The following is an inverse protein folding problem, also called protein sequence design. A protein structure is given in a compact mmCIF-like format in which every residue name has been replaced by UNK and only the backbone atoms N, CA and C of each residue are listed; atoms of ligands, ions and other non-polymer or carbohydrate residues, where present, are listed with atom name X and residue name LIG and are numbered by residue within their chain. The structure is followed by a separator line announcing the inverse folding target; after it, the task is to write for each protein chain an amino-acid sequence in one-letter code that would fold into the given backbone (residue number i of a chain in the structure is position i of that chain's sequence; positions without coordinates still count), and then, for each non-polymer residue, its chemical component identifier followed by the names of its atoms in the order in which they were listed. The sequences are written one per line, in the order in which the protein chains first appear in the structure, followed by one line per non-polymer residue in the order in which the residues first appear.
data_IF_183594615693
#
_entry.id   IF_183594615693
#
_cell.length_a   1.000
_cell.length_b   1.000
_cell.length_c   1.000
_cell.angle_alpha   90.00
_cell.angle_beta   90.00
_cell.angle_gamma   90.00
#
_symmetry.space_group_name_H-M   'P 1'
#
loop_
_entity.id
_entity.type
_entity.pdbx_description
1 polymer ?
#
# COMPACT_ATOMS: atom_id res chain seq x y z
N UNK A 1 8.37 -1.00 -36.99
CA UNK A 1 8.46 0.78 -36.56
C UNK A 1 9.74 0.47 -35.03
N UNK A 2 10.39 0.69 -34.92
CA UNK A 2 11.53 0.52 -33.45
C UNK A 2 11.17 2.01 -32.71
N UNK A 3 10.51 1.88 -31.75
CA UNK A 3 10.44 3.18 -30.85
C UNK A 3 10.63 2.61 -29.63
N UNK A 4 12.08 3.44 -29.36
CA UNK A 4 12.16 3.92 -27.95
C UNK A 4 12.60 3.14 -26.29
N UNK A 5 13.32 2.25 -26.65
CA UNK A 5 14.15 1.95 -25.07
C UNK A 5 14.70 3.33 -24.93
N UNK A 6 13.74 4.13 -24.09
CA UNK A 6 14.50 4.56 -23.01
C UNK A 6 14.11 4.68 -21.62
N UNK A 7 14.39 3.59 -20.93
CA UNK A 7 14.15 3.59 -19.69
C UNK A 7 15.84 3.43 -19.01
N UNK A 8 16.68 4.49 -18.94
CA UNK A 8 17.91 4.42 -18.60
C UNK A 8 17.83 4.17 -16.54
N UNK A 9 17.88 2.92 -16.66
CA UNK A 9 18.97 2.81 -15.21
C UNK A 9 18.58 4.04 -14.15
N UNK A 10 17.80 4.40 -13.57
CA UNK A 10 17.56 4.90 -12.11
C UNK A 10 18.16 4.39 -11.23
N UNK A 11 18.46 3.18 -11.05
CA UNK A 11 19.69 2.22 -10.15
C UNK A 11 20.81 2.61 -9.67
N UNK A 12 21.21 2.52 -11.18
CA UNK A 12 22.69 2.63 -11.46
C UNK A 12 23.31 4.05 -10.56
N UNK A 13 22.61 5.34 -10.31
CA UNK A 13 22.75 6.49 -9.92
C UNK A 13 22.83 6.23 -8.25
N UNK A 14 22.05 5.21 -7.50
CA UNK A 14 22.30 5.26 -6.02
C UNK A 14 23.82 4.80 -5.43
N UNK A 15 23.89 3.61 -6.27
CA UNK A 15 25.05 2.70 -5.73
C UNK A 15 26.64 3.54 -6.00
N UNK A 16 26.29 4.98 -6.98
CA UNK A 16 27.84 5.42 -7.39
C UNK A 16 28.59 6.89 -6.82
N UNK A 17 28.43 6.56 -5.18
CA UNK A 17 29.01 7.08 -4.34
C UNK A 17 29.87 6.75 -3.46
N UNK A 18 31.07 6.26 -4.00
CA UNK A 18 32.27 6.21 -3.76
C UNK A 18 32.88 8.07 -2.76
N UNK A 19 32.75 7.65 -1.68
CA UNK A 19 33.03 9.03 -0.64
C UNK A 19 34.53 9.36 -1.02
N UNK A 20 34.07 10.84 -1.96
CA UNK A 20 34.90 11.79 -2.07
C UNK A 20 34.79 12.80 -1.06
N UNK A 21 35.44 13.51 -0.63
CA UNK A 21 35.67 14.44 0.30
C UNK A 21 34.41 14.48 1.87
N UNK A 22 33.93 13.65 2.46
CA UNK A 22 33.54 13.13 3.42
C UNK A 22 34.41 13.42 4.88
N UNK A 23 34.03 13.95 5.39
CA UNK A 23 34.94 14.41 6.96
C UNK A 23 35.27 12.82 7.43
N UNK A 24 36.23 12.27 7.57
CA UNK A 24 36.81 11.00 7.93
C UNK A 24 36.19 11.02 9.57
N UNK A 25 35.85 11.86 10.34
CA UNK A 25 35.29 12.16 11.79
C UNK A 25 34.04 11.17 11.43
N UNK A 26 33.01 10.96 10.53
CA UNK A 26 32.13 9.87 9.71
C UNK A 26 32.12 8.76 9.60
N UNK A 27 33.18 8.44 9.64
CA UNK A 27 33.60 7.27 9.04
C UNK A 27 33.22 5.67 9.65
N UNK A 28 33.17 4.92 8.88
CA UNK A 28 32.67 3.37 10.43
C UNK A 28 33.91 3.11 10.98
N UNK A 29 34.94 3.50 10.74
CA UNK A 29 36.33 3.07 11.64
C UNK A 29 35.98 3.87 12.89
N UNK A 30 35.70 4.90 13.13
CA UNK A 30 35.39 6.08 14.30
C UNK A 30 34.55 5.41 15.22
N UNK A 31 35.19 4.79 16.73
CA UNK A 31 34.24 5.06 17.79
C UNK A 31 33.27 5.15 17.68
N UNK A 32 32.37 4.16 17.74
CA UNK A 32 30.77 3.84 17.83
C UNK A 32 30.37 4.17 16.74
N UNK A 33 30.46 4.26 15.48
CA UNK A 33 30.11 5.12 14.10
C UNK A 33 29.96 3.38 13.31
N UNK A 34 29.83 2.25 13.63
CA UNK A 34 29.45 1.14 13.28
C UNK A 34 27.73 1.47 13.43
N UNK A 35 27.43 1.80 14.68
CA UNK A 35 25.88 1.79 14.80
C UNK A 35 25.09 2.05 13.82
N UNK A 36 25.31 2.64 12.83
CA UNK A 36 24.34 2.20 11.17
C UNK A 36 23.87 1.15 10.59
N UNK A 37 25.21 0.37 10.69
CA UNK A 37 24.53 -1.23 10.67
C UNK A 37 24.12 -2.10 11.11
N UNK A 38 24.16 -1.62 12.83
CA UNK A 38 23.14 -2.34 13.51
C UNK A 38 21.82 -2.11 13.69
N UNK A 39 21.42 -0.39 13.70
CA UNK A 39 20.53 0.28 12.83
C UNK A 39 19.89 -0.61 11.55
N UNK A 40 20.34 -0.83 11.05
CA UNK A 40 19.42 -1.54 9.31
C UNK A 40 19.12 -2.41 10.26
N UNK A 41 19.18 -3.24 10.93
CA UNK A 41 18.46 -4.86 11.36
C UNK A 41 17.04 -4.72 11.98
N UNK A 42 16.82 -3.49 13.25
CA UNK A 42 15.80 -2.76 13.31
C UNK A 42 14.99 -2.34 12.57
N UNK A 43 15.79 -1.66 11.21
CA UNK A 43 14.89 -0.81 10.09
C UNK A 43 14.27 -1.85 8.95
N UNK A 44 15.24 -2.57 9.14
CA UNK A 44 14.80 -3.75 8.35
C UNK A 44 13.22 -4.79 8.94
N UNK A 45 13.20 -5.04 10.28
CA UNK A 45 11.97 -5.33 10.76
C UNK A 45 11.04 -4.50 10.19
N UNK A 46 10.92 -3.03 10.86
CA UNK A 46 9.61 -1.98 10.41
C UNK A 46 9.69 -1.92 8.81
N UNK A 47 10.40 -2.11 7.79
CA UNK A 47 10.23 -2.30 6.75
C UNK A 47 9.59 -3.28 6.21
N UNK A 48 9.74 -4.01 6.85
CA UNK A 48 8.56 -5.66 6.31
C UNK A 48 7.39 -5.11 7.03
N UNK A 49 7.20 -4.71 8.05
CA UNK A 49 6.10 -4.09 8.42
C UNK A 49 4.96 -3.25 7.53
N UNK A 50 6.20 -2.23 6.95
CA UNK A 50 5.90 -1.47 6.14
C UNK A 50 5.35 -2.37 4.76
N UNK A 51 5.83 -3.55 4.08
CA UNK A 51 5.45 -3.97 2.61
C UNK A 51 4.37 -4.33 2.98
N UNK A 52 4.08 -5.17 4.18
CA UNK A 52 2.96 -5.99 4.48
C UNK A 52 1.69 -5.02 4.42
N UNK A 53 1.65 -3.95 5.37
CA UNK A 53 0.33 -2.92 4.85
C UNK A 53 0.60 -2.77 3.71
N UNK A 54 1.21 -2.53 2.79
CA UNK A 54 1.51 -1.83 1.38
C UNK A 54 0.38 -3.22 0.53
N UNK A 55 0.79 -4.42 0.90
CA UNK A 55 0.27 -5.44 0.53
C UNK A 55 -1.87 -5.56 0.63
N UNK A 56 -1.87 -5.42 2.31
CA UNK A 56 -3.08 -5.18 2.05
C UNK A 56 -4.08 -4.02 1.69
N UNK A 57 -2.76 -2.63 1.74
CA UNK A 57 -4.02 -1.38 1.18
C UNK A 57 -4.44 -1.83 -0.03
N UNK A 58 -3.50 -2.69 -0.92
CA UNK A 58 -3.60 -3.26 -2.73
C UNK A 58 -4.39 -3.90 -2.47
N UNK A 59 -4.85 -5.12 -1.40
CA UNK A 59 -6.06 -6.47 -1.28
C UNK A 59 -7.19 -5.14 -1.02
N UNK A 60 -7.12 -3.79 -0.12
CA UNK A 60 -8.48 -3.24 -0.39
C UNK A 60 -8.91 -3.15 -1.68
N UNK A 61 -8.07 -2.66 -2.75
CA UNK A 61 -8.52 -1.89 -3.79
C UNK A 61 -8.71 -3.16 -4.93
N UNK A 62 -8.68 -4.29 -4.67
CA UNK A 62 -9.00 -5.61 -5.24
C UNK A 62 -10.52 -5.80 -4.36
N UNK A 63 -10.67 -6.15 -3.16
CA UNK A 63 -11.81 -6.06 -2.60
C UNK A 63 -12.80 -5.36 -3.02
N UNK A 64 -12.52 -4.60 -3.28
CA UNK A 64 -13.76 -3.23 -3.53
C UNK A 64 -13.93 -2.93 -4.66
N UNK A 65 -13.43 -3.76 -6.26
CA UNK A 65 -13.80 -3.77 -7.07
C UNK A 65 -14.18 -4.75 -6.97
N UNK A 66 -14.23 -5.92 -6.38
CA UNK A 66 -14.94 -7.50 -6.82
C UNK A 66 -16.40 -6.72 -6.04
N UNK A 67 -16.29 -6.49 -5.14
CA UNK A 67 -17.84 -6.15 -4.44
C UNK A 67 -18.32 -5.57 -5.15
N UNK A 68 -18.00 -4.16 -5.90
CA UNK A 68 -18.67 -3.13 -6.96
C UNK A 68 -19.48 -4.19 -7.82
N UNK A 69 -18.77 -5.16 -8.32
CA UNK A 69 -19.23 -5.94 -10.16
C UNK A 69 -20.12 -6.96 -8.98
N UNK A 70 -20.39 -7.57 -7.38
CA UNK A 70 -21.15 -8.29 -7.12
C UNK A 70 -21.95 -7.48 -6.97
N UNK A 71 -22.18 -6.46 -6.45
CA UNK A 71 -23.41 -5.43 -6.28
C UNK A 71 -24.07 -5.79 -7.41
N UNK A 72 -23.26 -4.82 -8.66
CA UNK A 72 -24.34 -4.63 -10.11
C UNK A 72 -24.83 -5.17 -10.34
N UNK A 73 -24.01 -6.65 -10.26
CA UNK A 73 -24.85 -7.87 -10.73
C UNK A 73 -25.94 -8.27 -10.08
N UNK A 74 -25.87 -8.20 -8.88
CA UNK A 74 -27.34 -8.61 -8.14
C UNK A 74 -28.06 -8.03 -8.44
N UNK A 75 -28.02 -6.81 -8.44
CA UNK A 75 -28.95 -5.87 -8.79
C UNK A 75 -29.43 -5.76 -10.08
N UNK A 76 -29.17 -6.30 -11.09
CA UNK A 76 -29.37 -6.52 -12.64
C UNK A 76 -30.03 -7.83 -12.78
N UNK A 77 -29.21 -8.47 -12.23
CA UNK A 77 -29.36 -10.37 -12.46
C UNK A 77 -31.24 -10.42 -12.41
N UNK A 78 -32.08 -9.93 -11.50
CA UNK A 78 -33.54 -10.11 -11.25
C UNK A 78 -34.41 -9.38 -12.44
N UNK A 79 -32.94 -8.15 -13.02
CA UNK A 79 -33.93 -7.26 -13.84
C UNK A 79 -33.63 -7.97 -15.03
N UNK A 80 -32.78 -8.88 -15.53
CA UNK A 80 -32.62 -9.49 -16.79
C UNK A 80 -33.13 -10.18 -16.92
N UNK A 81 -33.83 -11.24 -15.63
CA UNK A 81 -33.88 -12.60 -15.70
C UNK A 81 -35.43 -12.67 -16.02
N UNK A 82 -36.09 -11.32 -15.62
CA UNK A 82 -37.78 -11.08 -15.56
C UNK A 82 -38.36 -10.03 -16.90
N UNK A 83 -36.72 -10.27 -17.70
CA UNK A 83 -37.27 -9.48 -19.15
C UNK A 83 -38.20 -9.76 -19.83
N UNK A 84 -38.68 -8.97 -20.88
CA UNK A 84 -39.48 -9.86 -22.00
C UNK A 84 -38.67 -10.35 -23.41
N UNK A 85 -37.03 -9.99 -23.06
CA UNK A 85 -36.16 -10.60 -23.80
C UNK A 85 -36.11 -12.16 -23.66
N UNK A 86 -36.27 -12.95 -24.79
CA UNK A 86 -36.25 -14.34 -24.55
C UNK A 86 -34.63 -14.85 -25.66
N UNK A 87 -34.76 -16.16 -25.87
CA UNK A 87 -33.86 -17.01 -26.31
C UNK A 87 -32.57 -16.78 -26.78
N UNK A 88 -31.69 -16.61 -27.74
CA UNK A 88 -30.35 -16.74 -27.54
C UNK A 88 -29.82 -15.10 -27.16
N UNK A 89 -30.62 -14.11 -27.85
CA UNK A 89 -30.68 -12.70 -27.09
C UNK A 89 -30.27 -12.63 -25.83
N UNK A 90 -31.37 -13.10 -24.88
CA UNK A 90 -31.48 -13.48 -23.98
C UNK A 90 -30.37 -13.74 -22.71
N UNK A 91 -29.84 -14.98 -23.66
CA UNK A 91 -28.86 -15.93 -23.25
C UNK A 91 -27.19 -15.20 -23.16
N UNK A 92 -27.07 -14.08 -24.07
CA UNK A 92 -25.73 -13.62 -24.45
C UNK A 92 -25.62 -12.31 -23.31
N UNK A 93 -27.30 -11.51 -22.87
CA UNK A 93 -27.32 -10.93 -21.67
C UNK A 93 -26.88 -11.37 -20.33
N UNK A 94 -27.90 -12.26 -20.25
CA UNK A 94 -26.95 -13.04 -19.00
C UNK A 94 -25.59 -13.61 -18.83
N UNK A 95 -24.98 -13.84 -19.83
CA UNK A 95 -23.55 -14.31 -20.11
C UNK A 95 -22.78 -12.74 -19.60
N UNK A 96 -23.02 -11.75 -20.58
CA UNK A 96 -22.51 -10.75 -19.56
C UNK A 96 -22.49 -10.37 -18.16
N UNK A 97 -23.60 -10.79 -17.41
CA UNK A 97 -23.74 -10.74 -15.88
C UNK A 97 -22.72 -11.73 -14.87
N UNK A 98 -22.90 -12.93 -15.76
CA UNK A 98 -22.03 -13.81 -15.24
C UNK A 98 -20.52 -13.67 -15.79
N UNK A 99 -20.07 -13.14 -16.60
CA UNK A 99 -18.42 -12.89 -16.82
C UNK A 99 -18.04 -11.74 -15.94
N UNK A 100 -19.34 -10.75 -15.24
CA UNK A 100 -18.81 -9.71 -13.92
C UNK A 100 -18.42 -10.85 -12.89
N UNK A 101 -19.52 -11.63 -12.37
CA UNK A 101 -19.56 -12.29 -11.22
C UNK A 101 -17.88 -12.68 -11.18
N UNK A 102 -17.66 -13.88 -12.25
CA UNK A 102 -16.60 -14.35 -12.46
C UNK A 102 -15.07 -13.60 -12.22
N UNK A 103 -15.33 -12.39 -12.77
CA UNK A 103 -14.68 -11.62 -12.61
C UNK A 103 -14.46 -11.16 -10.66
N UNK A 104 -15.57 -10.96 -10.89
CA UNK A 104 -15.51 -10.27 -8.89
C UNK A 104 -15.07 -11.42 -7.92
N UNK A 105 -15.29 -12.57 -8.57
CA UNK A 105 -14.82 -13.87 -7.52
C UNK A 105 -13.09 -14.21 -8.02
N UNK A 106 -12.74 -13.48 -8.86
CA UNK A 106 -11.05 -13.87 -9.46
C UNK A 106 -10.65 -12.73 -8.51
N UNK A 107 -10.76 -11.65 -8.70
CA UNK A 107 -10.28 -10.19 -8.55
C UNK A 107 -10.72 -10.13 -6.33
N UNK A 108 -11.22 -11.12 -6.08
CA UNK A 108 -11.97 -11.39 -4.32
C UNK A 108 -10.52 -12.53 -4.34
N UNK A 109 -10.40 -13.45 -4.69
CA UNK A 109 -9.19 -14.20 -4.41
C UNK A 109 -7.86 -13.57 -4.84
N UNK A 110 -7.39 -12.80 -5.51
CA UNK A 110 -6.15 -12.11 -5.45
C UNK A 110 -6.12 -11.50 -4.19
N UNK A 111 -7.32 -10.56 -3.95
CA UNK A 111 -7.20 -9.73 -2.61
C UNK A 111 -7.06 -10.83 -1.27
N UNK A 112 -7.35 -12.48 -1.27
CA UNK A 112 -7.60 -13.38 0.05
C UNK A 112 -5.91 -13.79 0.01
N UNK A 113 -5.22 -13.79 -0.98
CA UNK A 113 -4.05 -14.55 -1.45
C UNK A 113 -2.40 -13.21 -0.98
N UNK A 114 -3.05 -12.12 -1.70
CA UNK A 114 -2.45 -11.24 -0.88
C UNK A 114 -2.32 -10.91 0.42
N UNK A 115 -3.55 -10.77 1.26
CA UNK A 115 -3.36 -10.60 2.64
C UNK A 115 -2.68 -12.01 3.16
N UNK A 116 -3.14 -13.14 2.87
CA UNK A 116 -3.50 -14.92 3.50
C UNK A 116 -1.74 -15.18 3.13
N UNK A 117 -1.51 -15.34 2.19
CA UNK A 117 -0.34 -16.09 1.33
C UNK A 117 0.89 -14.97 1.48
N UNK A 118 0.76 -14.25 1.01
CA UNK A 118 1.91 -13.15 0.64
C UNK A 118 2.72 -12.45 1.80
N UNK A 119 1.46 -11.49 2.20
CA UNK A 119 1.92 -10.76 3.43
C UNK A 119 1.97 -11.80 4.54
N UNK A 120 1.09 -12.95 4.54
CA UNK A 120 1.28 -14.19 5.71
C UNK A 120 2.98 -14.41 5.74
N UNK A 121 3.34 -14.87 4.51
CA UNK A 121 4.37 -15.52 4.75
C UNK A 121 5.98 -14.29 4.48
N UNK A 122 5.26 -13.14 4.60
CA UNK A 122 6.07 -11.95 5.27
C UNK A 122 6.20 -12.16 6.62
N UNK A 123 5.56 -12.09 7.59
CA UNK A 123 5.09 -12.04 8.85
C UNK A 123 5.81 -13.21 9.45
N UNK A 124 5.51 -14.06 8.29
CA UNK A 124 6.21 -15.67 9.18
C UNK A 124 7.50 -15.24 9.45
N UNK A 125 8.34 -15.06 7.89
CA UNK A 125 9.49 -14.54 7.70
C UNK A 125 10.31 -13.87 8.44
N UNK A 126 9.80 -13.02 9.06
CA UNK A 126 9.70 -11.85 10.22
C UNK A 126 10.06 -12.20 11.65
N UNK A 127 8.77 -13.60 11.73
CA UNK A 127 8.63 -13.73 13.05
C UNK A 127 10.01 -14.73 13.36
N UNK A 128 10.10 -15.68 12.18
CA UNK A 128 11.58 -16.66 12.14
C UNK A 128 12.85 -16.05 12.61
N UNK A 129 13.15 -14.56 11.39
CA UNK A 129 14.07 -14.24 11.39
C UNK A 129 14.70 -12.68 12.21
N UNK A 130 13.08 -12.43 13.46
CA UNK A 130 14.23 -11.30 14.13
C UNK A 130 13.38 -12.05 15.66
N UNK A 131 13.92 -11.88 16.65
CA UNK A 131 13.64 -12.61 18.14
C UNK A 131 13.51 -11.66 19.24
N UNK A 132 12.15 -10.99 19.44
CA UNK A 132 12.13 -9.84 20.14
C UNK A 132 12.89 -10.37 21.89
N UNK A 133 13.19 -9.35 22.25
CA UNK A 133 13.87 -9.05 24.00
C UNK A 133 12.81 -8.73 25.08
N UNK A 134 12.99 -9.42 26.19
CA UNK A 134 12.32 -8.97 27.47
C UNK A 134 12.46 -7.22 27.48
N UNK A 135 13.75 -6.51 27.23
CA UNK A 135 13.73 -5.59 27.51
C UNK A 135 13.84 -4.37 26.02
N UNK A 136 12.97 -4.82 25.07
CA UNK A 136 12.88 -4.22 23.84
C UNK A 136 14.58 -4.38 22.68
N UNK A 137 13.78 -4.49 21.46
CA UNK A 137 15.19 -4.98 20.73
C UNK A 137 15.27 -5.98 20.40
N UNK A 138 15.85 -6.16 18.87
CA UNK A 138 16.09 -7.50 18.67
C UNK A 138 17.36 -8.46 18.98
N UNK A 139 17.00 -9.77 19.30
CA UNK A 139 18.30 -10.59 19.52
C UNK A 139 19.49 -10.01 18.93
N UNK A 140 19.43 -10.25 17.39
CA UNK A 140 20.57 -10.21 16.32
C UNK A 140 20.87 -8.96 16.26
N UNK A 141 20.03 -7.60 16.73
CA UNK A 141 20.81 -6.74 16.46
C UNK A 141 21.63 -6.15 18.00
N UNK A 142 20.94 -7.05 18.95
CA UNK A 142 22.33 -6.93 20.51
C UNK A 142 23.53 -7.49 20.16
N UNK A 143 23.33 -8.92 19.33
CA UNK A 143 24.40 -9.67 18.93
C UNK A 143 25.76 -9.15 18.14
N UNK A 144 24.84 -8.37 16.78
CA UNK A 144 25.79 -7.60 16.03
C UNK A 144 26.52 -6.00 17.04
N UNK A 145 25.56 -5.39 17.79
CA UNK A 145 26.03 -4.27 18.54
C UNK A 145 27.46 -5.21 19.58
N UNK A 146 27.03 -6.34 20.60
CA UNK A 146 28.03 -6.87 21.37
C UNK A 146 29.24 -6.94 20.05
N UNK A 147 29.11 -7.29 19.17
CA UNK A 147 30.02 -8.13 18.49
C UNK A 147 31.14 -6.58 18.55
N UNK A 148 31.05 -5.63 18.01
CA UNK A 148 31.28 -4.58 17.60
C UNK A 148 31.88 -3.74 18.57
N UNK A 149 31.04 -3.85 19.84
CA UNK A 149 31.82 -3.27 20.73
C UNK A 149 33.04 -4.24 21.57
N UNK A 150 33.15 -5.27 21.03
CA UNK A 150 33.95 -6.28 21.72
C UNK A 150 35.52 -6.38 20.74
N UNK A 151 35.09 -6.12 19.49
CA UNK A 151 36.13 -5.50 18.64
C UNK A 151 37.21 -4.89 18.86
N UNK A 152 36.39 -3.41 18.82
CA UNK A 152 36.69 -1.99 19.36
C UNK A 152 37.09 -2.02 20.30
N UNK A 153 36.83 -2.81 21.23
CA UNK A 153 37.01 -1.83 22.87
C UNK A 153 38.57 -1.86 23.04
N UNK A 154 39.63 -2.68 22.77
CA UNK A 154 41.17 -2.39 22.20
C UNK A 154 41.29 -1.52 21.71
N UNK A 155 41.29 -0.99 20.62
CA UNK A 155 42.05 -0.21 19.66
C UNK A 155 41.14 0.92 20.09
N UNK A 156 40.20 1.16 20.84
CA UNK A 156 39.46 2.72 21.58
C UNK A 156 40.29 2.99 22.69
N UNK A 157 40.31 1.95 23.68
CA UNK A 157 41.57 2.22 24.77
C UNK A 157 42.72 2.91 24.10
N UNK A 158 43.22 1.99 23.19
CA UNK A 158 44.73 2.61 23.09
C UNK A 158 44.98 4.15 22.20
N UNK A 159 43.78 4.21 21.20
CA UNK A 159 43.26 5.79 21.09
C UNK A 159 43.23 6.93 21.98
N UNK A 160 42.28 6.55 22.72
CA UNK A 160 42.59 7.32 24.03
C UNK A 160 43.63 7.56 24.98
N UNK A 161 44.63 7.02 24.96
CA UNK A 161 46.41 6.73 25.18
C UNK A 161 46.60 7.46 24.39
N UNK A 162 46.77 7.50 22.93
CA UNK A 162 47.62 8.15 22.60
C UNK A 162 46.88 9.67 21.82
N UNK A 163 45.90 10.12 22.34
CA UNK A 163 45.12 11.29 22.00
C UNK A 163 45.44 12.03 23.83
N UNK A 164 45.86 11.36 24.79
CA UNK A 164 46.29 11.60 25.82
C UNK A 164 47.77 12.40 25.77
N UNK A 165 48.54 11.51 25.16
CA UNK A 165 49.64 11.63 24.80
C UNK A 165 49.90 13.01 24.16
N UNK A 166 49.47 12.36 22.98
CA UNK A 166 49.29 13.96 22.08
C UNK A 166 48.99 15.53 22.63
N UNK A 167 48.16 15.53 23.16
CA UNK A 167 47.27 16.55 24.27
C UNK A 167 48.68 17.15 24.98
N UNK A 168 49.07 16.43 25.80
CA UNK A 168 50.03 16.65 26.50
C UNK A 168 51.43 17.37 25.99
N UNK A 169 51.83 16.18 24.66
CA UNK A 169 53.35 16.64 23.63
C UNK A 169 52.86 18.19 23.17
N UNK A 170 51.36 18.45 22.65
CA UNK A 170 51.14 19.93 22.55
C UNK A 170 51.03 21.03 23.67
N UNK A 171 51.20 20.44 24.76
CA UNK A 171 51.30 21.71 25.75
C UNK A 171 52.76 21.65 26.18
N UNK A 172 53.61 20.49 25.79
CA UNK A 172 54.80 20.51 26.31
C UNK A 172 55.39 21.62 25.36
N UNK A 173 55.32 21.66 23.97
CA UNK A 173 55.84 22.03 22.67
C UNK A 173 55.46 23.76 23.10
N UNK A 174 54.10 23.86 23.19
CA UNK A 174 53.95 25.18 24.23
C UNK A 174 54.48 26.19 24.99
N UNK A 175 54.99 24.95 26.04
CA UNK A 175 55.74 25.50 27.50
C UNK A 175 57.21 25.91 26.85
N UNK A 176 57.73 24.93 25.70
CA UNK A 176 58.89 25.12 25.45
C UNK A 176 59.56 26.05 24.71
N UNK A 177 58.70 26.71 23.93
CA UNK A 177 57.97 27.67 22.93
C UNK A 177 57.74 28.88 23.54
N UNK A 178 57.56 29.03 24.69
CA UNK A 178 57.98 29.92 25.60
C UNK A 178 58.74 30.89 26.27
N UNK A 179 59.44 29.47 26.91
CA UNK A 179 60.82 29.27 27.31
C UNK A 179 61.92 29.98 26.51
N UNK A 180 61.80 29.71 25.43
CA UNK A 180 62.85 29.76 23.47
C UNK A 180 62.43 31.52 23.64
N UNK A 181 61.37 31.77 23.35
CA UNK A 181 60.78 33.71 23.52
C UNK A 181 61.35 34.29 25.15
N UNK A 182 61.15 33.85 26.02
CA UNK A 182 62.21 33.98 27.11
C UNK A 182 63.72 34.41 27.11
N UNK A 183 63.89 33.14 26.60
CA UNK A 183 65.48 33.40 26.07
C UNK A 183 66.00 34.56 25.39
N UNK A 184 65.28 34.51 24.21
CA UNK A 184 65.54 35.32 23.22
C UNK A 184 65.25 36.78 23.23
N UNK A 185 64.18 36.95 23.90
CA UNK A 185 63.56 38.39 24.44
C UNK A 185 64.57 38.85 25.42
N UNK A 186 65.58 38.15 26.04
CA UNK A 186 66.47 38.89 26.94
C UNK A 186 67.53 38.99 26.05
N UNK A 187 68.15 38.94 24.92
CA UNK A 187 69.14 38.57 24.24
C UNK A 187 68.79 39.75 22.64
N UNK A 188 67.40 40.58 22.84
CA UNK A 188 67.16 41.32 21.83
C UNK A 188 66.91 42.92 23.16
N UNK A 189 66.61 42.52 23.89
CA UNK A 189 66.82 43.65 25.04
C UNK A 189 68.11 44.43 24.97
N UNK A 190 68.58 45.19 24.26
CA UNK A 190 69.54 46.01 24.42
C UNK A 190 69.82 47.37 25.51
N UNK A 191 70.08 47.01 26.20
CA UNK A 191 70.21 48.12 27.26
C UNK A 191 70.04 47.93 28.80
N UNK A 192 69.96 46.72 29.11
CA UNK A 192 69.69 46.26 30.57
C UNK A 192 70.92 45.07 30.73
N UNK A 193 72.08 45.76 31.78
CA UNK A 193 73.18 44.33 32.24
C UNK A 193 72.11 43.19 33.03
N UNK A 194 71.92 42.50 32.04
CA UNK A 194 71.55 41.16 32.70
C UNK A 194 72.18 40.66 33.35
N UNK A 195 72.52 40.16 34.63
CA UNK A 195 73.49 39.33 35.47
C UNK A 195 73.65 37.76 34.91
N UNK A 196 74.91 37.29 34.93
CA UNK A 196 75.32 36.34 34.15
C UNK A 196 74.75 35.10 34.68
N UNK A 197 73.76 35.29 35.93
CA UNK A 197 73.32 33.74 36.95
C UNK A 197 71.97 34.12 36.12
N UNK A 198 71.13 34.93 35.88
CA UNK A 198 69.99 35.19 35.19
C UNK A 198 69.49 34.18 33.94
N UNK A 199 70.96 35.37 32.95
CA UNK A 199 71.04 34.82 31.82
C UNK A 199 71.34 33.04 31.98
N UNK A 200 71.77 32.34 32.52
CA UNK A 200 72.21 31.08 32.79
C UNK A 200 71.07 29.88 33.32
N UNK A 201 70.20 30.80 34.54
CA UNK A 201 68.72 29.87 34.51
C UNK A 201 68.00 30.18 33.41
N UNK A 202 67.67 30.96 32.49
CA UNK A 202 67.05 30.98 31.54
C UNK A 202 67.26 30.12 30.57
N UNK A 203 68.45 29.84 29.95
CA UNK A 203 69.39 29.05 29.35
C UNK A 203 68.99 27.69 29.89
N UNK A 204 69.43 27.27 31.14
CA UNK A 204 68.58 25.56 31.62
C UNK A 204 67.39 25.93 32.16
N UNK A 205 66.33 26.78 31.96
CA UNK A 205 65.11 26.45 31.87
C UNK A 205 64.74 26.26 30.87
N UNK A 206 64.83 26.47 29.46
CA UNK A 206 65.00 25.99 28.37
C UNK A 206 65.49 24.97 27.96
N UNK A 207 66.95 24.41 28.39
CA UNK A 207 67.15 22.80 28.16
C UNK A 207 66.60 22.05 28.69
N UNK A 208 65.99 22.45 29.98
CA UNK A 208 64.94 21.47 31.06
C UNK A 208 63.46 21.43 29.90
N UNK A 209 63.11 22.32 29.97
CA UNK A 209 61.54 22.34 28.91
C UNK A 209 61.71 21.47 27.69
N UNK A 210 63.00 21.46 26.98
CA UNK A 210 63.71 20.92 25.76
C UNK A 210 63.77 19.47 25.93
N UNK A 211 64.25 19.36 27.01
CA UNK A 211 64.59 17.76 27.52
C UNK A 211 63.03 17.24 28.13
N UNK A 212 62.03 17.53 28.37
CA UNK A 212 60.87 16.94 28.82
C UNK A 212 59.99 17.20 27.48
N UNK A 213 59.91 17.89 26.58
CA UNK A 213 59.19 17.88 25.39
C UNK A 213 60.03 16.67 24.46
N UNK A 214 60.95 16.72 24.37
CA UNK A 214 61.64 14.90 23.46
C UNK A 214 60.82 14.31 24.25
N UNK A 215 60.94 14.10 25.76
CA UNK A 215 60.84 12.76 26.69
C UNK A 215 59.04 12.44 26.16
N UNK A 216 58.62 13.86 26.13
CA UNK A 216 56.28 13.34 26.16
C UNK A 216 56.50 13.25 24.65
N UNK A 217 57.47 13.37 23.86
CA UNK A 217 57.32 13.40 22.39
C UNK A 217 57.58 11.62 21.85
N UNK A 218 58.75 11.42 22.46
CA UNK A 218 58.86 9.48 22.40
C UNK A 218 57.78 8.65 22.88
N UNK A 219 57.29 8.94 24.10
CA UNK A 219 56.17 8.51 24.75
C UNK A 219 54.59 8.73 23.75
N UNK A 220 54.63 9.56 23.13
CA UNK A 220 53.29 10.16 21.65
C UNK A 220 53.75 9.09 20.74
N UNK A 221 55.03 8.90 20.17
CA UNK A 221 55.45 8.20 18.88
C UNK A 221 55.13 7.17 19.27
N UNK A 222 56.06 6.46 20.78
CA UNK A 222 55.35 4.84 21.03
C UNK A 222 53.73 4.92 21.20
N UNK A 223 53.21 5.76 22.02
CA UNK A 223 51.68 5.04 21.80
C UNK A 223 51.06 5.36 20.38
N UNK A 224 52.06 6.11 19.18
CA UNK A 224 51.08 5.88 18.35
C UNK A 224 51.45 4.41 17.57
N UNK A 225 52.90 4.13 17.62
CA UNK A 225 53.21 2.75 17.44
C UNK A 225 52.70 1.76 17.59
N UNK A 226 52.11 1.18 19.39
CA UNK A 226 51.24 0.86 20.16
C UNK A 226 49.89 0.87 19.45
N UNK A 227 49.52 1.88 19.03
CA UNK A 227 48.00 1.90 18.28
C UNK A 227 48.55 1.19 16.24
N UNK A 228 49.27 1.96 15.97
CA UNK A 228 49.11 1.12 14.76
C UNK A 228 49.44 -0.38 14.46
N UNK A 229 50.33 -0.97 14.89
CA UNK A 229 50.45 -2.58 15.29
C UNK A 229 49.15 -3.22 16.02
N UNK A 230 48.28 -2.50 16.39
CA UNK A 230 47.18 -3.38 16.25
C UNK A 230 46.02 -2.59 15.38
N UNK A 231 45.93 -2.06 14.49
CA UNK A 231 45.30 -1.55 13.68
C UNK A 231 44.51 -2.72 12.74
N UNK A 232 45.69 -3.45 12.18
CA UNK A 232 45.37 -4.60 11.19
C UNK A 232 44.19 -5.65 12.32
N UNK A 233 44.42 -5.79 13.28
CA UNK A 233 43.83 -6.64 14.12
C UNK A 233 42.34 -6.45 14.49
N UNK A 234 42.10 -4.93 14.83
CA UNK A 234 41.34 -4.07 15.09
C UNK A 234 40.36 -4.04 13.43
N UNK A 235 41.13 -3.68 12.15
CA UNK A 235 40.19 -3.79 11.09
C UNK A 235 39.78 -4.72 10.98
N UNK A 236 40.21 -6.20 10.88
CA UNK A 236 40.22 -7.83 11.19
C UNK A 236 38.59 -8.42 11.33
N UNK A 237 38.55 -7.88 12.88
CA UNK A 237 37.56 -8.23 13.92
C UNK A 237 36.71 -7.25 13.42
N UNK A 238 36.27 -6.12 13.09
CA UNK A 238 35.32 -5.33 13.07
C UNK A 238 35.21 -5.54 12.01
N UNK A 239 35.54 -6.24 10.49
CA UNK A 239 35.08 -6.52 9.15
C UNK A 239 34.60 -7.70 9.29
N UNK A 240 34.57 -8.97 10.12
CA UNK A 240 34.60 -10.06 9.97
C UNK A 240 33.03 -9.47 10.80
N UNK A 241 32.44 -8.75 12.12
CA UNK A 241 30.99 -8.50 12.40
C UNK A 241 30.43 -8.07 11.41
N UNK A 242 30.97 -7.28 10.75
CA UNK A 242 30.25 -5.95 9.47
C UNK A 242 29.83 -7.48 8.77
N UNK A 243 30.36 -8.22 8.22
CA UNK A 243 30.03 -9.20 7.14
C UNK A 243 28.83 -10.28 7.74
N UNK A 244 29.15 -10.90 9.17
CA UNK A 244 27.52 -10.67 9.79
C UNK A 244 26.49 -10.11 9.23
N UNK A 245 26.78 -8.87 9.86
CA UNK A 245 25.56 -7.86 9.82
C UNK A 245 24.94 -8.25 7.89
N UNK A 246 26.22 -8.22 7.02
CA UNK A 246 25.71 -8.47 5.69
C UNK A 246 25.05 -9.35 5.47
N UNK A 247 25.34 -10.36 6.02
CA UNK A 247 24.60 -11.73 5.86
C UNK A 247 23.31 -12.00 5.97
N UNK A 248 23.11 -11.46 7.37
CA UNK A 248 21.62 -11.12 7.83
C UNK A 248 20.73 -10.28 6.71
N UNK A 249 21.47 -9.05 6.55
CA UNK A 249 20.69 -8.28 5.18
C UNK A 249 20.60 -8.64 4.09
N UNK A 250 21.62 -9.53 3.46
CA UNK A 250 21.33 -10.37 2.30
C UNK A 250 20.25 -11.39 2.15
N UNK A 251 20.32 -12.00 3.30
CA UNK A 251 18.86 -12.71 3.88
C UNK A 251 17.82 -12.07 3.67
N UNK A 252 17.31 -10.99 3.81
CA UNK A 252 16.33 -10.26 3.69
C UNK A 252 15.90 -9.98 2.71
N UNK A 253 16.87 -8.96 1.73
CA UNK A 253 16.90 -8.01 0.51
C UNK A 253 16.39 -10.18 -0.99
N UNK A 254 17.22 -11.25 -0.28
CA UNK A 254 16.84 -12.02 -1.19
C UNK A 254 15.10 -12.70 -0.98
N UNK A 255 15.03 -12.49 0.26
CA UNK A 255 13.45 -13.51 0.53
C UNK A 255 12.39 -11.78 -0.05
N UNK A 256 12.55 -10.92 0.32
CA UNK A 256 11.90 -9.76 -0.38
C UNK A 256 11.64 -9.60 -1.48
N UNK A 257 12.65 -9.75 -2.41
CA UNK A 257 12.56 -10.30 -4.30
C UNK A 257 12.01 -11.29 -4.46
N UNK A 258 11.67 -12.24 -3.45
CA UNK A 258 11.41 -13.41 -3.89
C UNK A 258 9.45 -13.40 -3.59
N UNK A 259 9.42 -12.26 -2.42
CA UNK A 259 7.79 -11.57 -2.14
C UNK A 259 6.89 -11.11 -2.96
N UNK A 260 7.80 -9.79 -3.51
CA UNK A 260 7.80 -8.75 -4.35
C UNK A 260 7.63 -9.46 -6.44
N UNK A 261 8.34 -10.70 -6.69
CA UNK A 261 7.69 -11.78 -7.83
C UNK A 261 6.68 -12.27 -7.34
N UNK A 262 5.87 -12.51 -6.44
CA UNK A 262 5.34 -13.33 -6.22
C UNK A 262 3.66 -12.76 -6.06
N UNK A 263 4.15 -11.24 -6.16
CA UNK A 263 3.02 -10.56 -6.22
C UNK A 263 3.07 -9.62 -7.05
N UNK A 264 3.86 -9.58 -8.28
CA UNK A 264 3.55 -10.15 -9.68
C UNK A 264 3.05 -10.72 -10.45
N UNK A 265 3.35 -12.37 -9.96
CA UNK A 265 2.73 -12.67 -10.71
C UNK A 265 1.25 -13.28 -10.44
N UNK A 266 0.68 -12.73 -9.04
CA UNK A 266 -0.42 -12.06 -8.24
C UNK A 266 -1.43 -11.07 -9.61
N UNK A 267 -0.98 -10.29 -9.91
CA UNK A 267 -1.07 -9.19 -10.09
C UNK A 267 -1.39 -9.01 -11.84
N UNK A 268 -0.69 -10.18 -12.40
CA UNK A 268 -0.58 -10.12 -13.33
C UNK A 268 -1.77 -11.19 -13.98
N UNK A 269 -2.98 -10.55 -14.36
CA UNK A 269 -4.13 -11.18 -15.20
C UNK A 269 -3.97 -11.27 -16.29
N UNK A 270 -3.31 -10.99 -17.29
CA UNK A 270 -2.89 -11.45 -18.64
C UNK A 270 -3.05 -12.78 -18.80
N UNK A 271 -1.70 -13.31 -17.90
CA UNK A 271 -1.01 -14.53 -17.94
C UNK A 271 -2.20 -15.80 -17.00
N UNK A 272 -3.63 -14.88 -16.87
CA UNK A 272 -4.60 -16.02 -15.96
C UNK A 272 -5.61 -16.58 -16.67
N UNK A 273 -5.49 -17.58 -17.26
CA UNK A 273 -5.99 -18.17 -18.30
C UNK A 273 -7.82 -18.51 -17.31
N UNK A 274 -7.86 -18.48 -16.10
CA UNK A 274 -9.52 -18.18 -15.59
C UNK A 274 -9.83 -16.67 -16.10
N UNK A 275 -9.63 -16.03 -16.32
CA UNK A 275 -9.37 -14.18 -17.02
C UNK A 275 -10.18 -14.27 -18.46
N UNK A 276 -9.06 -15.11 -19.16
CA UNK A 276 -8.85 -14.95 -20.58
C UNK A 276 -10.46 -15.99 -20.66
N UNK A 277 -10.54 -17.07 -20.36
CA UNK A 277 -11.97 -18.19 -20.57
C UNK A 277 -13.07 -16.96 -19.82
N UNK A 278 -13.16 -16.14 -19.29
CA UNK A 278 -14.34 -15.19 -19.26
C UNK A 278 -14.95 -14.54 -20.10
N UNK A 279 -13.52 -13.87 -20.74
CA UNK A 279 -14.43 -13.06 -22.06
C UNK A 279 -14.43 -14.03 -23.37
N UNK A 280 -13.79 -14.82 -23.31
CA UNK A 280 -13.99 -16.33 -24.49
C UNK A 280 -15.57 -16.29 -24.26
N UNK A 281 -15.56 -16.64 -23.11
CA UNK A 281 -16.90 -17.20 -23.03
C UNK A 281 -17.98 -16.38 -23.28
N UNK A 282 -17.57 -15.06 -22.80
CA UNK A 282 -18.70 -14.11 -23.15
C UNK A 282 -18.92 -13.72 -24.43
N UNK A 283 -17.78 -13.51 -25.35
CA UNK A 283 -17.82 -13.54 -26.85
C UNK A 283 -18.56 -14.70 -27.17
N UNK A 284 -18.24 -15.70 -27.22
CA UNK A 284 -19.26 -17.07 -27.72
C UNK A 284 -20.21 -17.17 -27.58
N UNK A 285 -21.31 -15.97 -25.99
CA UNK A 285 -22.16 -16.35 -26.49
C UNK A 285 -23.24 -15.02 -26.55
N UNK A 286 -22.06 -14.01 -27.03
CA UNK A 286 -22.51 -12.79 -28.32
C UNK A 286 -22.55 -13.36 -29.49
N UNK A 287 -21.81 -13.89 -30.18
CA UNK A 287 -21.76 -14.77 -31.11
C UNK A 287 -23.10 -15.62 -31.85
N UNK A 288 -23.23 -16.46 -30.26
CA UNK A 288 -24.20 -17.40 -30.73
C UNK A 288 -25.39 -16.85 -31.02
N UNK A 289 -25.90 -15.44 -30.61
CA UNK A 289 -26.91 -14.61 -31.12
C UNK A 289 -27.48 -15.56 -32.41
N UNK A 290 -28.56 -15.78 -32.49
CA UNK A 290 -29.05 -16.79 -33.73
C UNK A 290 -30.79 -15.97 -33.71
N UNK A 291 -30.94 -14.98 -34.48
CA UNK A 291 -32.40 -14.53 -35.20
C UNK A 291 -33.09 -15.13 -35.70
N UNK A 292 -33.06 -16.14 -36.25
CA UNK A 292 -33.70 -16.98 -37.26
C UNK A 292 -34.19 -17.58 -35.72
N UNK A 293 -33.27 -18.50 -35.03
CA UNK A 293 -34.27 -19.82 -34.15
C UNK A 293 -35.21 -18.87 -33.53
N UNK A 294 -34.79 -17.90 -32.77
CA UNK A 294 -35.63 -17.12 -31.45
C UNK A 294 -36.84 -16.67 -32.26
N UNK A 295 -36.66 -16.41 -33.45
CA UNK A 295 -38.41 -15.39 -34.61
C UNK A 295 -38.64 -16.99 -34.89
N UNK A 296 -38.50 -17.86 -35.27
CA UNK A 296 -38.82 -19.14 -35.16
C UNK A 296 -39.69 -19.75 -34.33
N UNK A 297 -39.00 -19.85 -33.02
CA UNK A 297 -39.57 -20.36 -31.63
C UNK A 297 -40.72 -19.30 -31.45
N UNK A 298 -40.30 -17.76 -31.52
CA UNK A 298 -41.59 -16.86 -31.29
C UNK A 298 -42.78 -17.48 -32.05
N UNK A 299 -42.71 -17.66 -33.34
CA UNK A 299 -43.81 -17.52 -33.94
C UNK A 299 -44.49 -18.82 -34.11
N UNK A 300 -43.73 -19.40 -33.53
CA UNK A 300 -44.81 -21.01 -33.16
C UNK A 300 -45.21 -21.29 -31.54
N UNK A 301 -44.94 -20.06 -30.98
CA UNK A 301 -45.50 -20.40 -29.18
C UNK A 301 -45.97 -19.00 -29.04
N UNK A 302 -46.03 -18.00 -29.98
CA UNK A 302 -46.90 -16.96 -29.92
C UNK A 302 -47.67 -16.26 -31.49
N UNK A 303 -47.77 -17.00 -32.12
CA UNK A 303 -47.81 -16.39 -33.60
C UNK A 303 -48.67 -17.59 -34.32
N UNK A 304 -48.30 -17.50 -36.01
CA UNK A 304 -49.13 -18.17 -36.78
C UNK A 304 -48.54 -19.46 -36.77
N UNK A 305 -47.90 -19.94 -35.91
CA UNK A 305 -47.32 -21.42 -35.84
C UNK A 305 -47.95 -21.86 -35.14
N UNK A 306 -48.89 -21.69 -33.84
CA UNK A 306 -49.50 -22.02 -33.29
C UNK A 306 -50.77 -23.49 -33.51
N UNK A 307 -50.83 -24.36 -33.17
CA UNK A 307 -51.91 -25.41 -33.63
C UNK A 307 -53.51 -24.15 -33.66
N UNK A 308 -53.90 -24.79 -34.46
CA UNK A 308 -55.93 -23.56 -34.29
C UNK A 308 -56.39 -24.81 -34.70
N UNK A 309 -57.56 -25.24 -33.74
CA UNK A 309 -58.89 -26.13 -34.04
C UNK A 309 -59.72 -25.04 -34.48
N UNK A 310 -59.54 -25.03 -35.91
CA UNK A 310 -60.68 -24.49 -36.68
C UNK A 310 -62.03 -24.83 -36.46
N UNK A 311 -63.15 -24.12 -36.63
CA UNK A 311 -64.46 -24.26 -36.34
C UNK A 311 -64.84 -25.28 -37.73
N UNK A 312 -65.42 -26.34 -37.43
CA UNK A 312 -66.32 -27.37 -37.65
C UNK A 312 -67.77 -27.50 -37.78
N UNK A 313 -68.53 -27.99 -38.44
CA UNK A 313 -69.89 -28.36 -37.98
C UNK A 313 -69.86 -29.37 -37.26
N UNK A 314 -70.24 -28.95 -35.92
CA UNK A 314 -70.86 -29.39 -34.68
C UNK A 314 -72.43 -29.85 -35.06
N UNK A 315 -72.76 -31.55 -35.32
CA UNK A 315 -74.21 -32.05 -35.15
C UNK A 315 -74.38 -31.75 -33.76
N UNK A 316 -75.72 -31.16 -33.68
CA UNK A 316 -76.34 -30.68 -32.30
C UNK A 316 -76.81 -32.04 -31.84
N UNK A 317 -76.11 -31.83 -30.40
CA UNK A 317 -76.68 -33.17 -29.34
C UNK A 317 -77.61 -33.94 -29.40
N UNK A 318 -77.13 -35.42 -29.49
CA UNK A 318 -78.75 -36.41 -29.58
C UNK A 318 -79.01 -36.51 -28.19
N UNK A 319 -79.84 -35.76 -27.58
CA UNK A 319 -80.79 -36.07 -26.30
C UNK A 319 -80.17 -38.17 -26.60
N UNK A 320 -79.38 -38.56 -25.92
CA UNK A 320 -79.49 -40.13 -25.24
C UNK A 320 -80.59 -39.98 -24.14
N UNK A 321 -81.69 -40.23 -24.67
CA UNK A 321 -82.98 -41.04 -23.91
C UNK A 321 -82.07 -42.49 -23.07
N UNK A 322 -81.31 -42.35 -21.70
CA UNK A 322 -81.41 -43.78 -21.15
C UNK A 322 -82.63 -44.80 -21.75
N UNK A 323 -82.03 -45.87 -22.50
CA UNK A 323 -82.21 -47.59 -22.13
C UNK A 323 -81.05 -48.43 -22.40
N UNK A 324 -80.43 -48.62 -21.15
CA UNK A 324 -79.84 -49.81 -20.24
C UNK A 324 -79.96 -51.15 -21.46
N UNK A 325 -78.91 -51.27 -21.97
CA UNK A 325 -78.32 -52.68 -22.22
C UNK A 325 -76.80 -53.26 -22.58
N UNK A 326 -75.98 -53.56 -22.29
CA UNK A 326 -74.70 -53.98 -22.86
C UNK A 326 -74.67 -55.06 -23.50
N UNK A 327 -73.39 -55.62 -23.67
CA UNK A 327 -72.38 -55.06 -24.80
C UNK A 327 -71.78 -56.07 -25.45
N UNK A 328 -71.14 -56.00 -27.01
CA UNK A 328 -70.22 -56.55 -27.74
C UNK A 328 -69.45 -55.78 -29.29
N UNK A 329 -68.14 -56.28 -29.12
CA UNK A 329 -67.26 -56.11 -30.06
C UNK A 329 -66.76 -55.22 -30.37
N UNK A 330 -66.13 -54.31 -30.80
CA UNK A 330 -64.67 -54.20 -31.10
C UNK A 330 -64.72 -54.13 -32.48
N UNK A 331 -63.88 -52.96 -32.38
CA UNK A 331 -62.90 -52.83 -34.03
C UNK A 331 -61.26 -52.24 -33.42
N UNK A 332 -60.44 -52.05 -33.98
CA UNK A 332 -58.80 -52.14 -33.08
C UNK A 332 -58.01 -50.60 -34.56
N UNK A 333 -58.03 -50.23 -33.99
CA UNK A 333 -56.26 -49.26 -34.60
C UNK A 333 -55.55 -48.34 -33.72
N UNK A 334 -54.28 -48.85 -33.33
CA UNK A 334 -53.19 -47.90 -32.45
C UNK A 334 -52.63 -46.52 -33.05
N UNK A 335 -52.79 -45.68 -32.24
CA UNK A 335 -51.31 -44.83 -32.14
C UNK A 335 -52.28 -43.35 -31.61
N UNK A 336 -50.84 -43.31 -30.63
CA UNK A 336 -51.09 -42.03 -29.70
C UNK A 336 -51.90 -42.38 -28.30
N UNK A 337 -50.92 -43.19 -27.32
CA UNK A 337 -51.07 -42.72 -25.82
C UNK A 337 -49.57 -41.67 -26.05
N UNK A 338 -49.59 -40.67 -25.40
CA UNK A 338 -48.79 -39.98 -24.99
C UNK A 338 -49.33 -39.19 -23.63
N UNK A 339 -48.52 -38.92 -22.26
CA UNK A 339 -49.01 -38.91 -21.21
C UNK A 339 -49.75 -37.74 -21.04
N UNK A 340 -51.31 -37.11 -20.42
CA UNK A 340 -51.90 -36.24 -20.04
C UNK A 340 -50.98 -35.47 -19.02
N UNK A 341 -50.00 -34.68 -19.40
CA UNK A 341 -49.39 -33.75 -18.18
C UNK A 341 -50.89 -32.99 -17.36
N UNK A 342 -51.05 -32.92 -16.10
CA UNK A 342 -51.98 -32.11 -15.84
C UNK A 342 -51.42 -30.72 -15.50
N UNK A 343 -51.92 -30.05 -16.21
CA UNK A 343 -52.04 -28.55 -16.39
C UNK A 343 -52.66 -28.26 -14.65
N UNK A 344 -51.73 -28.00 -14.04
CA UNK A 344 -51.82 -27.32 -12.97
C UNK A 344 -52.10 -25.74 -13.67
N UNK A 345 -53.49 -24.41 -13.32
CA UNK A 345 -53.82 -23.30 -13.81
C UNK A 345 -52.62 -22.74 -12.69
N UNK A 346 -51.85 -22.37 -13.10
CA UNK A 346 -51.17 -21.07 -12.68
C UNK A 346 -51.90 -19.56 -12.64
N UNK A 347 -51.46 -18.74 -11.60
CA UNK A 347 -52.41 -17.60 -11.54
C UNK A 347 -51.65 -16.77 -12.61
N UNK A 348 -52.20 -15.62 -13.03
CA UNK A 348 -51.52 -14.88 -14.33
C UNK A 348 -51.25 -13.55 -13.62
N UNK A 349 -50.24 -13.25 -13.89
CA UNK A 349 -49.69 -12.28 -13.05
C UNK A 349 -50.10 -11.03 -13.66
N UNK A 350 -50.57 -10.22 -12.68
CA UNK A 350 -51.57 -8.84 -13.27
C UNK A 350 -50.17 -7.86 -14.05
N UNK A 351 -50.72 -7.56 -15.55
CA UNK A 351 -50.18 -6.31 -16.12
C UNK A 351 -49.44 -5.26 -14.98
N UNK A 352 -48.71 -4.95 -14.86
CA UNK A 352 -47.84 -3.99 -14.79
C UNK A 352 -47.74 -2.81 -16.27
N UNK A 353 -48.15 -1.65 -15.79
CA UNK A 353 -48.02 -0.52 -16.58
C UNK A 353 -47.29 0.56 -16.24
N UNK A 354 -46.58 1.05 -17.21
CA UNK A 354 -45.34 1.25 -17.15
C UNK A 354 -45.42 3.03 -17.15
N UNK A 355 -45.40 3.24 -15.32
CA UNK A 355 -45.27 4.29 -15.04
C UNK A 355 -44.57 6.04 -15.31
N UNK A 356 -44.76 6.78 -16.08
CA UNK A 356 -43.53 7.70 -16.40
C UNK A 356 -42.68 7.91 -15.26
N UNK A 357 -41.78 8.83 -15.14
CA UNK A 357 -41.13 9.32 -13.89
C UNK A 357 -40.78 10.64 -14.33
N UNK A 358 -41.77 11.58 -13.36
CA UNK A 358 -41.60 12.59 -12.90
C UNK A 358 -41.08 12.71 -11.76
N UNK A 359 -40.31 13.73 -11.28
CA UNK A 359 -39.93 13.66 -9.71
C UNK A 359 -40.59 14.92 -8.94
N UNK A 360 -41.58 14.12 -8.22
CA UNK A 360 -41.45 14.47 -6.76
C UNK A 360 -42.51 14.19 -5.79
N UNK A 361 -42.08 14.26 -4.67
CA UNK A 361 -42.53 14.41 -3.02
C UNK A 361 -43.13 12.76 -2.65
N UNK A 362 -42.60 12.42 -1.25
CA UNK A 362 -42.71 11.38 -0.95
C UNK A 362 -43.35 12.26 0.83
N UNK A 363 -44.29 11.03 1.27
CA UNK A 363 -44.91 11.63 2.69
C UNK A 363 -44.31 10.62 3.68
N UNK A 364 -44.17 10.91 4.96
CA UNK A 364 -43.59 10.92 5.89
C UNK A 364 -43.00 9.70 7.10
N UNK A 365 -42.25 9.57 7.29
CA UNK A 365 -41.63 9.05 8.41
C UNK A 365 -40.86 9.65 9.32
N UNK A 366 -40.68 9.60 10.82
CA UNK A 366 -40.36 10.63 11.94
C UNK A 366 -38.85 11.67 11.51
N UNK A 367 -39.38 12.92 11.32
CA UNK A 367 -37.73 13.63 11.25
C UNK A 367 -36.61 13.64 12.04
N UNK A 368 -35.59 13.06 12.45
CA UNK A 368 -34.37 13.76 12.57
C UNK A 368 -34.75 14.94 12.95
N UNK A 369 -33.94 15.35 14.15
CA UNK A 369 -34.44 16.70 14.17
C UNK A 369 -33.20 17.44 12.77
N UNK A 370 -33.72 19.33 12.81
CA UNK A 370 -32.97 19.50 11.79
C UNK A 370 -31.63 20.43 12.38
N UNK A 371 -30.79 19.69 12.27
CA UNK A 371 -29.52 20.21 12.49
C UNK A 371 -29.05 21.51 11.79
N UNK A 372 -29.24 22.13 12.92
CA UNK A 372 -28.87 23.90 12.47
C UNK A 372 -27.32 24.11 12.61
N UNK A 373 -27.03 24.31 10.91
CA UNK A 373 -25.52 24.71 10.22
C UNK A 373 -24.28 24.56 10.93
N UNK A 374 -23.86 23.50 11.14
CA UNK A 374 -22.41 23.31 11.13
C UNK A 374 -21.67 24.06 10.05
N UNK A 375 -20.89 25.20 10.49
CA UNK A 375 -20.26 26.24 9.46
C UNK A 375 -18.83 25.03 9.36
N UNK A 376 -18.74 25.09 8.30
CA UNK A 376 -16.84 24.47 7.32
C UNK A 376 -16.47 25.97 6.68
N UNK A 377 -15.21 25.64 7.01
CA UNK A 377 -14.04 26.60 6.29
C UNK A 377 -13.47 25.78 5.30
N UNK A 378 -13.48 26.07 4.33
CA UNK A 378 -12.74 25.59 2.98
C UNK A 378 -10.99 25.98 3.23
N UNK A 379 -10.26 24.55 3.39
CA UNK A 379 -8.92 24.53 3.54
C UNK A 379 -8.04 24.92 2.03
N UNK A 380 -8.76 24.45 0.74
CA UNK A 380 -8.00 24.97 -0.39
C UNK A 380 -9.32 25.16 -1.49
N UNK A 381 -8.71 25.77 -2.60
CA UNK A 381 -9.48 26.10 -3.27
C UNK A 381 -10.34 24.91 -4.49
N UNK A 382 -11.68 25.11 -4.60
CA UNK A 382 -12.14 24.12 -5.44
C UNK A 382 -13.57 24.78 -5.97
N UNK A 383 -13.33 24.22 -7.57
CA UNK A 383 -14.16 24.55 -9.07
C UNK A 383 -14.88 23.33 -8.95
N UNK A 384 -15.90 23.50 -9.26
CA UNK A 384 -17.23 22.39 -9.20
C UNK A 384 -17.12 22.04 -10.76
N UNK A 385 -16.90 20.72 -10.96
CA UNK A 385 -17.12 20.09 -12.43
C UNK A 385 -18.32 19.83 -12.92
N UNK A 386 -19.27 19.15 -12.11
CA UNK A 386 -20.65 19.08 -12.85
C UNK A 386 -21.72 20.34 -11.92
N UNK A 387 -23.03 20.18 -12.92
CA UNK A 387 -23.59 21.23 -12.36
C UNK A 387 -24.43 21.42 -10.82
N UNK A 388 -24.18 20.19 -10.27
CA UNK A 388 -24.61 19.71 -9.16
C UNK A 388 -23.57 20.32 -7.87
N UNK A 389 -22.09 20.18 -8.19
CA UNK A 389 -21.21 20.97 -7.31
C UNK A 389 -21.09 22.49 -7.29
N UNK A 390 -20.92 22.71 -5.97
CA UNK A 390 -19.77 24.13 -5.43
C UNK A 390 -18.33 24.61 -5.90
N UNK A 391 -18.66 25.72 -6.19
CA UNK A 391 -17.18 26.25 -6.52
C UNK A 391 -16.72 27.42 -5.15
N UNK A 392 -16.22 27.25 -4.82
CA UNK A 392 -15.28 27.79 -3.45
C UNK A 392 -14.14 28.29 -3.32
N UNK A 393 -13.18 29.17 -3.33
CA UNK A 393 -12.17 29.55 -2.39
C UNK A 393 -11.42 29.45 -1.35
N UNK A 394 -10.31 29.01 -0.48
CA UNK A 394 -9.73 28.77 0.49
C UNK A 394 -10.23 29.72 1.48
N UNK A 395 -10.50 29.14 2.64
CA UNK A 395 -10.97 30.52 3.69
C UNK A 395 -12.44 30.59 3.64
N UNK A 396 -13.20 30.42 2.05
CA UNK A 396 -14.40 30.42 2.34
C UNK A 396 -15.22 29.40 3.13
N UNK A 397 -16.54 30.34 3.82
CA UNK A 397 -17.23 29.88 5.01
C UNK A 397 -18.72 28.99 4.14
N UNK A 398 -19.00 27.70 4.42
CA UNK A 398 -20.20 27.12 4.05
C UNK A 398 -21.11 26.63 5.05
N UNK A 399 -22.09 26.26 4.36
CA UNK A 399 -23.02 25.91 5.97
C UNK A 399 -23.29 24.17 5.40
N UNK A 400 -23.35 22.98 5.92
CA UNK A 400 -22.82 21.62 5.67
C UNK A 400 -24.45 21.42 6.15
N UNK A 401 -25.20 21.26 5.32
CA UNK A 401 -26.76 20.81 5.05
C UNK A 401 -26.44 19.08 4.90
N UNK A 402 -26.30 18.36 4.61
CA UNK A 402 -25.92 16.68 4.64
C UNK A 402 -24.63 16.18 4.86
N UNK A 403 -24.91 14.96 5.74
CA UNK A 403 -23.62 14.27 5.71
C UNK A 403 -22.40 14.08 4.49
N UNK A 404 -20.66 13.09 4.80
CA UNK A 404 -20.35 12.74 4.03
C UNK A 404 -21.26 11.42 3.58
N UNK A 405 -21.45 11.05 2.28
CA UNK A 405 -21.91 10.33 2.17
C UNK A 405 -20.89 8.77 1.46
N UNK A 406 -21.31 8.23 0.48
CA UNK A 406 -20.40 6.90 0.53
C UNK A 406 -19.17 7.21 -0.16
N UNK A 407 -19.36 7.85 -1.47
CA UNK A 407 -18.07 8.54 -2.27
C UNK A 407 -17.61 9.60 -1.37
N UNK A 408 -17.60 10.00 -0.75
CA UNK A 408 -16.53 10.88 -0.13
C UNK A 408 -17.35 12.81 0.22
N UNK A 409 -18.90 13.11 -0.48
CA UNK A 409 -19.17 14.20 -0.47
C UNK A 409 -20.13 14.98 0.13
N UNK A 410 -19.62 15.40 0.36
CA UNK A 410 -21.02 16.57 1.30
C UNK A 410 -21.39 17.50 0.34
N UNK A 411 -23.26 17.79 0.62
CA UNK A 411 -23.95 18.64 0.42
C UNK A 411 -23.65 19.71 1.38
N UNK A 412 -23.90 21.16 1.21
CA UNK A 412 -23.93 22.65 1.95
C UNK A 412 -24.12 24.02 0.55
N UNK A 413 -24.37 24.30 1.64
CA UNK A 413 -24.90 26.00 0.89
C UNK A 413 -23.90 27.36 1.22
N UNK A 414 -23.25 28.00 0.32
CA UNK A 414 -22.33 28.94 0.58
C UNK A 414 -22.95 30.42 0.90
N UNK A 415 -22.07 30.93 1.47
CA UNK A 415 -22.90 32.04 2.23
C UNK A 415 -24.05 33.02 1.16
N UNK A 416 -23.82 32.71 -0.32
CA UNK A 416 -24.70 33.68 -1.44
C UNK A 416 -25.76 32.90 -1.84
N UNK A 417 -26.00 31.75 -1.04
CA UNK A 417 -27.44 31.18 -0.82
C UNK A 417 -27.39 29.81 -2.00
N UNK A 418 -26.42 29.46 -2.93
CA UNK A 418 -25.87 28.04 -3.58
C UNK A 418 -25.94 27.16 -3.03
N UNK A 419 -26.20 26.12 -3.26
CA UNK A 419 -26.63 25.24 -2.61
C UNK A 419 -26.08 23.91 -3.94
N UNK A 420 -25.13 22.93 -3.48
CA UNK A 420 -24.59 21.90 -4.29
C UNK A 420 -23.46 20.88 -3.27
N UNK A 421 -23.15 19.92 -4.06
CA UNK A 421 -22.16 18.96 -3.28
C UNK A 421 -20.51 19.57 -3.23
N UNK A 422 -19.75 18.94 -2.38
CA UNK A 422 -18.53 19.30 -2.36
C UNK A 422 -17.89 18.27 -1.35
N UNK A 423 -16.34 18.23 -1.98
CA UNK A 423 -16.01 16.95 -1.31
C UNK A 423 -15.24 17.33 0.24
N UNK A 424 -15.69 16.29 1.15
CA UNK A 424 -15.82 16.32 2.49
C UNK A 424 -13.96 17.17 3.24
N UNK A 425 -12.94 16.38 2.43
CA UNK A 425 -11.75 16.90 2.47
C UNK A 425 -10.77 18.19 2.35
N UNK A 426 -11.91 19.24 1.68
CA UNK A 426 -11.61 20.36 1.25
C UNK A 426 -12.11 21.08 2.46
N UNK A 427 -12.75 20.91 3.37
CA UNK A 427 -12.73 21.88 4.20
C UNK A 427 -12.76 21.00 6.02
N UNK A 428 -12.72 21.90 6.57
CA UNK A 428 -12.80 21.81 8.02
C UNK A 428 -13.80 22.39 8.79
N UNK A 429 -13.93 21.64 9.90
CA UNK A 429 -15.37 22.05 10.90
C UNK A 429 -14.52 23.08 11.95
N UNK A 430 -15.66 24.23 11.76
CA UNK A 430 -15.77 25.15 12.62
C UNK A 430 -15.65 25.01 14.46
N UNK A 431 -15.20 24.18 15.45
CA UNK A 431 -15.88 24.15 16.65
C UNK A 431 -15.98 25.63 17.23
N UNK A 432 -17.02 25.90 17.58
CA UNK A 432 -17.45 26.94 18.21
C UNK A 432 -17.04 27.29 20.28
N UNK A 433 -15.70 28.22 19.93
CA UNK A 433 -15.59 27.95 21.39
C UNK A 433 -16.14 28.89 21.93
N UNK A 434 -16.92 28.05 23.05
CA UNK A 434 -17.62 29.00 23.93
C UNK A 434 -16.69 29.96 24.85
N UNK A 435 -17.14 31.44 24.52
CA UNK A 435 -16.64 32.52 24.86
C UNK A 435 -17.43 32.68 26.02
N UNK A 436 -16.62 32.31 27.47
CA UNK A 436 -17.09 32.61 28.81
C UNK A 436 -16.34 33.95 28.65
N UNK A 437 -17.11 35.44 28.63
CA UNK A 437 -16.72 37.04 28.75
C UNK A 437 -17.06 37.05 30.40
N UNK A 438 -16.58 37.84 30.86
CA UNK A 438 -15.72 38.34 32.02
C UNK A 438 -16.26 37.76 33.49
#
# INVERSE_FOLDING_TARGET
MSACAKGGDTMSVIYSEVAADEPTTNSFWMPNHYQSTVKRLDDGYRVCDQIVACFQERAKIERNYALMMDEWTRKWQPLVDASPAYGSLLRAWQAFLGASERLSRLHMEMQRALVSEDAGRIRSWQHDSYHRKLFGGFKEACELENGFQRAQKPWTKKLKKTEKAKTLYHKACRKEHIATLRESGIQAASGTEISPDRQRALREEHQRCSQETNKIRERYEKALQELDRSSPRYMEEMESVFEQGQVLEQRRIVFLKSAFLALHRRLDMTADSSVQAVYSDLHQAIEEINDQEDLKWWRNRNGPGMPMNWPKFEPKFRFHVFFLSSPATQDWSPDHERPQVKIKKTKEPEKVTPCSISPSQSCPKPAPAPIAGQRVRAVYDYIGQEADELSFKAGELLTKLEDEDEQGWCKGVTDSGHVGLYPANYVELLQEVESTLP
#
